data_IF_614362851896
#
_entry.id   IF_614362851896
#
_cell.length_a   1.000
_cell.length_b   1.000
_cell.length_c   1.000
_cell.angle_alpha   90.00
_cell.angle_beta   90.00
_cell.angle_gamma   90.00
#
_symmetry.space_group_name_H-M   'P 1'
#
loop_
_entity.id
_entity.type
_entity.pdbx_description
1 polymer ?
#
# COMPACT_ATOMS: atom_id res chain seq x y z
N UNK A 1 -8.82 -16.32 27.75
CA UNK A 1 -7.57 -15.70 26.52
C UNK A 1 -6.58 -14.68 26.87
N UNK A 2 -4.92 -15.12 26.10
CA UNK A 2 -3.64 -14.11 26.19
C UNK A 2 -4.23 -13.07 25.45
N UNK A 3 -3.58 -11.68 25.91
CA UNK A 3 -3.84 -10.78 25.42
C UNK A 3 -2.64 -10.56 24.69
N UNK A 4 -3.53 -10.25 23.16
CA UNK A 4 -1.97 -10.22 21.85
C UNK A 4 -0.85 -8.93 22.58
N UNK A 5 0.33 -9.21 22.02
CA UNK A 5 1.58 -8.35 22.58
C UNK A 5 1.80 -7.45 20.77
N UNK A 6 0.90 -6.34 21.01
CA UNK A 6 1.32 -5.56 19.80
C UNK A 6 2.84 -4.84 19.64
N UNK A 7 3.20 -4.55 18.46
CA UNK A 7 4.61 -3.97 18.21
C UNK A 7 4.67 -3.72 17.20
N UNK A 8 5.24 -2.15 16.92
CA UNK A 8 4.94 -1.79 15.77
C UNK A 8 5.89 -1.98 14.69
N UNK A 9 7.38 -2.37 15.24
CA UNK A 9 8.57 -2.41 14.48
C UNK A 9 9.57 -3.43 14.98
N UNK A 10 10.88 -3.56 14.51
CA UNK A 10 11.51 -4.37 14.76
C UNK A 10 12.17 -4.29 16.20
N UNK A 11 12.44 -2.77 16.20
CA UNK A 11 13.16 -2.45 17.55
C UNK A 11 12.84 -2.73 18.82
N UNK A 12 10.84 -2.27 18.27
CA UNK A 12 10.22 -2.80 19.51
C UNK A 12 9.70 -4.34 20.13
N UNK A 13 9.90 -4.45 19.04
CA UNK A 13 9.97 -6.31 18.97
C UNK A 13 11.34 -6.46 19.69
N UNK A 14 12.46 -6.56 19.35
CA UNK A 14 13.85 -6.66 20.31
C UNK A 14 13.70 -6.29 21.79
N UNK A 15 13.36 -5.31 21.82
CA UNK A 15 13.05 -4.19 23.01
C UNK A 15 12.34 -5.52 23.97
N UNK A 16 11.17 -5.60 23.44
CA UNK A 16 10.28 -6.78 24.34
C UNK A 16 10.39 -8.00 24.60
N UNK A 17 11.31 -8.48 23.56
CA UNK A 17 11.95 -9.64 24.30
C UNK A 17 13.19 -9.53 24.92
N UNK A 18 13.98 -8.44 24.90
CA UNK A 18 15.25 -8.18 25.77
C UNK A 18 14.50 -8.04 27.11
N UNK A 19 13.22 -7.14 27.42
CA UNK A 19 12.56 -7.02 28.69
C UNK A 19 12.12 -7.73 29.72
N UNK A 20 11.65 -9.43 28.84
CA UNK A 20 10.84 -10.61 29.14
C UNK A 20 9.27 -10.71 28.96
N UNK A 21 8.91 -9.48 28.05
CA UNK A 21 7.56 -9.17 27.86
C UNK A 21 6.93 -10.41 26.77
N UNK A 22 7.88 -10.52 25.96
CA UNK A 22 7.95 -11.95 24.90
C UNK A 22 8.76 -12.85 25.32
N UNK A 23 8.27 -14.13 26.12
CA UNK A 23 8.97 -15.27 26.05
C UNK A 23 9.13 -16.08 25.09
N UNK A 24 10.62 -15.97 24.64
CA UNK A 24 10.97 -17.22 23.47
C UNK A 24 10.94 -18.14 24.01
N UNK A 25 11.03 -18.72 24.99
CA UNK A 25 11.18 -20.52 25.30
C UNK A 25 9.76 -20.55 25.07
N UNK A 26 8.71 -20.24 24.96
CA UNK A 26 7.31 -20.51 24.97
C UNK A 26 6.77 -20.37 23.96
N UNK A 27 6.05 -21.54 23.10
CA UNK A 27 5.05 -20.87 21.58
C UNK A 27 4.57 -20.09 21.02
N UNK A 28 5.03 -19.49 20.12
CA UNK A 28 5.11 -17.70 19.58
C UNK A 28 4.05 -18.08 18.33
N UNK A 29 2.95 -17.52 18.22
CA UNK A 29 2.36 -17.30 16.92
C UNK A 29 1.78 -15.99 16.54
N UNK A 30 3.20 -15.40 15.55
CA UNK A 30 3.56 -14.08 15.60
C UNK A 30 2.25 -13.91 14.00
N UNK A 31 1.82 -13.02 13.61
CA UNK A 31 0.96 -12.79 12.75
C UNK A 31 1.40 -10.96 12.80
N UNK A 32 1.47 -10.43 11.33
CA UNK A 32 1.67 -9.17 10.89
C UNK A 32 0.10 -8.64 10.05
N UNK A 33 -0.18 -7.63 10.30
CA UNK A 33 -0.92 -6.31 9.92
C UNK A 33 -1.07 -6.57 8.46
N UNK A 34 -2.57 -6.64 7.88
CA UNK A 34 -2.78 -6.59 6.32
C UNK A 34 -2.11 -5.69 5.23
N UNK A 35 -1.67 -4.80 5.87
CA UNK A 35 -1.19 -3.57 5.71
C UNK A 35 0.37 -3.10 5.35
N UNK A 36 0.96 -4.16 6.07
CA UNK A 36 2.27 -3.79 6.24
C UNK A 36 3.11 -3.75 5.44
N UNK A 37 4.58 -3.53 5.28
CA UNK A 37 5.74 -3.88 4.23
C UNK A 37 6.19 -4.96 4.30
N UNK A 38 6.40 -5.75 3.42
CA UNK A 38 7.28 -6.90 3.36
C UNK A 38 8.73 -6.55 4.14
N UNK A 39 9.06 -5.26 4.06
CA UNK A 39 10.60 -5.17 4.72
C UNK A 39 10.53 -5.40 6.20
N UNK A 40 9.37 -4.86 6.60
CA UNK A 40 9.13 -5.33 8.09
C UNK A 40 8.89 -6.12 8.08
N UNK A 41 8.22 -7.01 7.72
CA UNK A 41 8.24 -8.76 7.81
C UNK A 41 9.49 -9.12 8.29
N UNK A 42 10.14 -8.88 7.38
CA UNK A 42 11.36 -9.57 6.91
C UNK A 42 12.58 -9.23 7.87
N UNK A 43 12.28 -7.65 8.70
CA UNK A 43 13.28 -7.83 9.37
C UNK A 43 12.63 -8.32 11.19
N UNK A 44 11.52 -8.30 10.80
CA UNK A 44 10.93 -9.28 12.34
C UNK A 44 11.17 -10.36 12.33
N UNK A 45 10.73 -10.94 11.22
CA UNK A 45 11.45 -12.54 11.12
C UNK A 45 12.70 -13.03 11.15
N UNK A 46 13.70 -11.88 10.75
CA UNK A 46 15.32 -11.93 11.78
C UNK A 46 15.21 -12.46 12.87
N UNK A 47 14.74 -11.41 13.26
CA UNK A 47 14.76 -11.27 14.95
C UNK A 47 14.17 -12.57 15.72
N UNK A 48 13.10 -12.97 14.96
CA UNK A 48 12.05 -13.98 15.53
C UNK A 48 12.91 -14.97 15.39
N UNK A 49 13.70 -15.76 14.00
CA UNK A 49 14.18 -16.94 13.96
C UNK A 49 15.75 -16.99 14.34
N UNK A 50 16.17 -15.89 14.99
CA UNK A 50 17.25 -15.80 15.91
C UNK A 50 17.30 -16.21 17.37
N UNK A 51 15.91 -15.83 17.90
CA UNK A 51 15.74 -15.56 19.51
C UNK A 51 14.60 -16.64 19.91
N UNK A 52 13.73 -16.93 19.24
CA UNK A 52 12.86 -17.65 19.17
C UNK A 52 12.82 -18.53 18.58
N UNK A 53 13.02 -20.20 19.47
CA UNK A 53 13.08 -21.25 19.09
C UNK A 53 11.76 -21.75 18.63
N UNK A 54 11.02 -21.42 19.16
CA UNK A 54 9.50 -22.37 18.70
C UNK A 54 8.28 -21.11 18.68
N UNK A 55 8.53 -20.30 17.60
CA UNK A 55 7.91 -19.69 16.62
C UNK A 55 7.32 -19.70 15.54
N UNK A 56 6.10 -19.46 15.14
CA UNK A 56 5.24 -19.92 14.07
C UNK A 56 5.06 -18.24 13.55
N UNK A 57 5.52 -17.64 12.54
CA UNK A 57 5.35 -16.42 11.87
C UNK A 57 4.38 -16.81 10.58
N UNK A 58 3.00 -16.01 10.99
CA UNK A 58 2.15 -15.93 9.10
C UNK A 58 2.64 -14.63 8.67
N UNK A 59 2.61 -14.92 7.20
CA UNK A 59 2.32 -13.71 6.30
C UNK A 59 1.20 -13.24 5.86
N UNK A 60 0.29 -12.58 6.66
CA UNK A 60 -0.91 -11.90 6.57
C UNK A 60 -1.42 -10.88 5.64
N UNK A 61 -0.09 -10.04 4.86
CA UNK A 61 0.03 -9.65 3.94
C UNK A 61 -0.92 -9.31 3.17
N UNK A 62 -1.65 -8.38 2.68
CA UNK A 62 -2.77 -8.88 1.73
C UNK A 62 -2.57 -8.57 0.55
N UNK A 63 -2.64 -9.68 -0.65
CA UNK A 63 -1.72 -9.58 -1.74
C UNK A 63 -2.25 -8.22 -2.23
N UNK A 64 -3.18 -7.52 -2.39
CA UNK A 64 -3.42 -6.27 -3.38
C UNK A 64 -2.93 -5.10 -2.66
N UNK A 65 -2.14 -5.06 -1.07
CA UNK A 65 -1.39 -4.32 -0.50
C UNK A 65 -0.10 -4.27 -1.35
N UNK A 66 0.16 -5.71 -1.28
CA UNK A 66 1.90 -5.94 -1.65
C UNK A 66 1.54 -5.48 -2.94
N UNK A 67 1.14 -5.30 -4.01
CA UNK A 67 0.49 -5.57 -5.37
C UNK A 67 0.90 -3.65 -5.39
N UNK A 68 0.19 -3.02 -4.83
CA UNK A 68 -0.47 -1.60 -4.78
C UNK A 68 1.19 -0.90 -4.11
N UNK A 69 1.77 -1.85 -3.44
CA UNK A 69 3.32 -1.22 -2.86
C UNK A 69 4.61 -1.16 -3.52
N UNK A 70 4.16 -2.71 -4.51
CA UNK A 70 5.30 -2.85 -5.31
C UNK A 70 5.54 -1.63 -6.83
N UNK A 71 4.20 -1.46 -7.05
CA UNK A 71 3.81 -0.44 -7.74
C UNK A 71 3.92 1.11 -7.88
N UNK A 72 3.94 1.15 -6.62
CA UNK A 72 3.80 2.58 -5.94
C UNK A 72 5.54 2.88 -5.60
N UNK A 73 6.46 1.72 -5.64
CA UNK A 73 8.30 1.93 -5.30
C UNK A 73 8.32 1.51 -6.69
N UNK A 74 8.05 1.29 -7.88
CA UNK A 74 8.46 0.74 -9.23
C UNK A 74 8.01 2.51 -9.78
N UNK A 75 7.11 3.22 -9.45
CA UNK A 75 6.60 4.46 -10.33
C UNK A 75 7.49 5.22 -9.54
N UNK A 76 7.57 5.40 -8.37
CA UNK A 76 8.54 6.82 -7.80
C UNK A 76 9.65 6.59 -8.12
N UNK A 77 10.34 5.94 -8.50
CA UNK A 77 11.98 5.43 -9.56
C UNK A 77 11.87 6.13 -10.85
N UNK A 78 10.69 5.95 -11.05
CA UNK A 78 10.35 6.38 -12.85
C UNK A 78 10.02 7.41 -13.05
N UNK A 79 9.46 8.54 -11.62
CA UNK A 79 8.82 9.22 -11.78
C UNK A 79 9.60 10.76 -11.06
N UNK A 80 9.68 12.07 -11.29
CA UNK A 80 9.93 13.31 -11.05
C UNK A 80 9.60 13.58 -9.92
N UNK A 81 8.28 13.64 -9.73
CA UNK A 81 7.51 13.68 -8.62
C UNK A 81 6.23 12.80 -8.73
N UNK A 82 5.68 12.48 -7.45
CA UNK A 82 4.55 11.63 -6.59
C UNK A 82 3.47 12.06 -6.16
N UNK A 83 2.35 11.67 -6.77
CA UNK A 83 1.05 12.19 -5.52
C UNK A 83 0.43 11.27 -5.41
N UNK A 84 0.44 10.72 -4.04
CA UNK A 84 -0.90 9.51 -3.29
C UNK A 84 -1.61 10.33 -2.56
N UNK A 85 -2.70 9.59 -2.73
CA UNK A 85 -3.71 10.16 -2.81
C UNK A 85 -4.50 9.17 -1.62
N UNK A 86 -4.66 9.36 -0.49
CA UNK A 86 -5.61 8.60 0.67
C UNK A 86 -5.45 9.31 2.09
N UNK A 87 -6.53 9.05 2.96
CA UNK A 87 -6.82 9.26 4.44
C UNK A 87 -5.91 9.16 4.67
N UNK A 88 -5.10 10.44 5.88
CA UNK A 88 -4.06 10.64 7.19
C UNK A 88 -4.24 9.45 7.84
N UNK A 89 -5.46 8.97 8.81
CA UNK A 89 -5.71 7.73 9.52
C UNK A 89 -4.95 6.42 8.75
N UNK A 90 -5.34 6.56 7.25
CA UNK A 90 -4.90 5.05 6.88
C UNK A 90 -3.84 4.01 6.83
N UNK A 91 -3.82 3.19 7.29
CA UNK A 91 -1.93 2.77 7.06
C UNK A 91 -1.46 2.26 5.72
N UNK A 92 -2.37 1.89 5.18
CA UNK A 92 -2.00 1.47 3.36
C UNK A 92 -1.65 2.78 2.93
N UNK A 93 -2.44 3.81 3.24
CA UNK A 93 -2.22 5.05 2.04
C UNK A 93 -0.85 5.48 2.86
N UNK A 94 -0.86 5.75 4.19
CA UNK A 94 0.71 6.13 4.84
C UNK A 94 1.79 5.28 4.55
N UNK A 95 1.96 3.82 4.17
CA UNK A 95 2.89 2.75 3.63
C UNK A 95 3.23 3.14 2.30
N UNK A 96 2.70 3.31 1.26
CA UNK A 96 2.42 3.66 -0.23
C UNK A 96 3.16 5.23 -0.11
N UNK A 97 3.10 6.24 0.40
CA UNK A 97 3.95 7.92 0.65
C UNK A 97 5.01 7.53 1.52
N UNK A 98 5.33 6.28 2.04
CA UNK A 98 6.47 6.01 3.03
C UNK A 98 7.41 5.58 1.70
N UNK A 99 7.05 4.75 1.61
CA UNK A 99 7.71 3.79 -0.31
C UNK A 99 7.83 4.82 -0.75
N UNK A 100 6.55 5.99 -1.57
CA UNK A 100 7.18 6.60 -2.40
C UNK A 100 8.54 7.83 -2.07
N UNK A 101 8.21 8.36 -1.06
CA UNK A 101 9.35 9.03 -0.67
C UNK A 101 10.73 8.30 0.22
N UNK A 102 10.65 7.30 -0.18
CA UNK A 102 12.21 6.47 -0.56
C UNK A 102 12.88 6.63 -1.99
N UNK A 103 12.47 6.72 -2.79
CA UNK A 103 12.63 6.05 -4.18
C UNK A 103 12.29 7.97 -5.16
N UNK A 104 11.72 8.83 -4.51
CA UNK A 104 10.55 9.78 -5.18
C UNK A 104 11.16 10.93 -3.87
N UNK A 105 12.31 12.34 -4.37
CA UNK A 105 12.21 13.67 -3.61
C UNK A 105 11.01 14.30 -3.51
N UNK A 106 10.41 13.98 -3.94
CA UNK A 106 9.15 15.05 -4.08
C UNK A 106 7.60 14.66 -4.13
N UNK A 107 7.13 14.28 -3.44
CA UNK A 107 6.06 13.55 -2.99
C UNK A 107 5.19 14.18 -2.05
N UNK A 108 3.70 14.50 -2.66
CA UNK A 108 2.57 14.87 -2.12
C UNK A 108 1.82 14.18 -1.30
N UNK A 109 1.62 13.83 -0.44
CA UNK A 109 0.32 13.31 0.24
C UNK A 109 -1.01 14.13 0.81
N UNK A 110 -1.90 13.43 0.01
CA UNK A 110 -2.92 14.18 -0.27
C UNK A 110 -4.10 13.34 -0.27
N UNK A 111 -5.35 14.04 0.46
CA UNK A 111 -6.94 13.69 1.02
C UNK A 111 -7.93 13.49 -0.42
N UNK A 112 -7.66 14.98 -0.82
CA UNK A 112 -8.39 14.98 -2.04
C UNK A 112 -7.87 16.55 -3.25
N UNK A 113 -8.18 16.72 -4.33
CA UNK A 113 -7.88 17.82 -4.90
C UNK A 113 -7.26 19.01 -4.61
N UNK A 114 -7.95 19.42 -3.25
CA UNK A 114 -8.11 20.78 -2.89
C UNK A 114 -7.02 21.04 -2.55
N UNK A 115 -5.96 19.66 -1.88
CA UNK A 115 -4.51 19.71 -1.08
C UNK A 115 -3.71 20.04 -1.85
N UNK A 116 -3.83 20.02 -3.68
CA UNK A 116 -2.99 19.53 -4.51
C UNK A 116 -2.17 20.74 -5.02
N UNK A 117 -0.49 20.77 -4.64
CA UNK A 117 -0.39 21.71 -4.92
C UNK A 117 0.67 21.55 -6.09
N UNK A 118 0.33 22.36 -7.17
CA UNK A 118 0.82 21.89 -8.81
C UNK A 118 1.83 22.90 -8.68
N UNK A 119 2.04 23.94 -8.06
CA UNK A 119 3.37 24.64 -7.86
C UNK A 119 4.57 23.50 -8.13
N UNK A 120 4.28 22.76 -7.06
CA UNK A 120 5.80 21.88 -7.24
C UNK A 120 5.95 21.36 -7.81
N UNK A 121 5.30 20.76 -9.28
CA UNK A 121 5.73 19.98 -10.31
C UNK A 121 5.68 20.84 -11.33
N UNK A 122 5.87 22.20 -11.39
CA UNK A 122 5.97 22.91 -12.74
C UNK A 122 7.44 22.41 -13.51
N UNK A 123 8.58 21.64 -12.96
CA UNK A 123 9.56 21.16 -13.45
C UNK A 123 10.08 20.08 -13.63
N UNK A 124 8.36 18.99 -13.22
CA UNK A 124 8.73 17.68 -13.33
C UNK A 124 7.95 17.62 -14.98
N UNK A 125 8.66 16.89 -15.61
CA UNK A 125 8.58 15.68 -16.60
C UNK A 125 7.18 14.83 -16.88
N UNK A 126 7.41 14.10 -15.41
CA UNK A 126 6.70 13.01 -14.62
C UNK A 126 6.52 12.67 -13.85
N UNK A 127 4.83 12.89 -13.71
CA UNK A 127 4.60 13.15 -12.03
C UNK A 127 3.41 11.85 -12.03
N UNK A 128 3.94 10.85 -11.45
CA UNK A 128 3.17 9.45 -10.90
C UNK A 128 1.61 9.89 -9.76
N UNK A 129 0.90 8.85 -9.81
CA UNK A 129 -0.14 9.10 -9.40
C UNK A 129 -0.45 8.01 -8.63
N UNK A 130 -1.14 8.04 -7.17
CA UNK A 130 -1.26 6.21 -6.58
C UNK A 130 -2.00 6.90 -5.62
N UNK A 131 -2.93 5.57 -5.16
CA UNK A 131 -3.71 5.91 -4.51
C UNK A 131 -3.96 5.09 -3.39
N UNK A 132 -4.71 4.83 -2.33
CA UNK A 132 -5.47 3.89 -1.09
C UNK A 132 -6.22 3.44 -1.45
N UNK A 133 -6.07 1.92 -1.56
CA UNK A 133 -7.21 0.91 -1.81
C UNK A 133 -8.84 1.63 -1.25
N UNK A 134 -9.10 2.22 0.15
CA UNK A 134 -10.20 2.97 0.24
C UNK A 134 -11.08 4.33 0.12
N UNK A 135 -9.60 4.63 -1.22
CA UNK A 135 -10.02 5.80 -2.07
C UNK A 135 -11.15 5.73 -2.72
N UNK A 136 -12.22 6.53 -3.51
CA UNK A 136 -13.56 6.65 -4.01
C UNK A 136 -12.69 7.14 -5.11
N UNK A 137 -12.92 6.42 -6.11
CA UNK A 137 -12.66 6.58 -7.68
C UNK A 137 -12.82 8.01 -8.26
N UNK A 138 -13.84 8.34 -8.03
CA UNK A 138 -14.46 9.83 -8.37
C UNK A 138 -13.13 10.62 -7.40
N UNK A 139 -12.76 10.64 -6.38
CA UNK A 139 -11.72 11.57 -5.89
C UNK A 139 -10.52 11.00 -6.55
N UNK A 140 -9.83 10.24 -7.33
CA UNK A 140 -8.97 10.22 -7.93
C UNK A 140 -9.45 10.64 -9.50
N UNK A 141 -10.47 10.84 -9.79
CA UNK A 141 -10.18 11.47 -11.05
C UNK A 141 -10.30 12.94 -10.96
N UNK A 142 -10.42 13.41 -9.61
CA UNK A 142 -10.70 14.42 -9.38
C UNK A 142 -9.43 15.29 -9.60
N UNK A 143 -8.23 14.60 -8.73
CA UNK A 143 -7.08 14.88 -8.46
C UNK A 143 -6.33 14.73 -10.03
N UNK A 144 -6.47 13.68 -10.66
CA UNK A 144 -6.12 13.49 -12.28
C UNK A 144 -6.34 14.49 -12.76
N UNK A 145 -7.85 15.33 -12.73
CA UNK A 145 -8.13 16.02 -13.46
C UNK A 145 -7.79 17.51 -13.18
N UNK A 146 -7.60 17.91 -12.13
CA UNK A 146 -6.17 18.88 -11.49
C UNK A 146 -4.89 18.89 -11.99
N UNK A 147 -4.71 17.88 -12.11
CA UNK A 147 -3.73 17.63 -12.46
C UNK A 147 -3.38 17.76 -14.09
N UNK A 148 -3.98 17.50 -14.67
CA UNK A 148 -4.09 17.70 -16.22
C UNK A 148 -4.45 19.49 -16.68
N UNK A 149 -5.21 19.83 -15.91
CA UNK A 149 -5.34 21.12 -16.25
C UNK A 149 -4.41 22.36 -15.83
N UNK A 150 -3.25 22.22 -15.12
CA UNK A 150 -2.58 22.84 -14.53
C UNK A 150 -1.00 22.74 -15.05
N UNK A 151 -0.73 21.42 -14.89
CA UNK A 151 0.81 20.57 -15.11
C UNK A 151 0.92 20.50 -16.81
N UNK A 152 -0.44 19.84 -17.22
CA UNK A 152 -0.48 19.78 -19.00
C UNK A 152 -0.59 20.82 -19.90
N UNK A 153 -0.78 22.11 -19.50
CA UNK A 153 -0.73 23.01 -20.25
C UNK A 153 0.54 23.66 -20.92
N UNK A 154 1.75 21.85 -21.16
CA UNK A 154 2.75 22.30 -21.59
C UNK A 154 2.93 21.05 -22.44
N UNK A 155 2.00 20.48 -23.49
CA UNK A 155 2.72 19.76 -24.72
C UNK A 155 3.09 18.22 -24.39
N UNK A 156 1.50 17.62 -24.25
CA UNK A 156 1.50 16.31 -24.95
C UNK A 156 0.46 15.27 -24.80
N UNK A 157 -0.55 15.11 -25.92
CA UNK A 157 -1.93 14.41 -26.09
C UNK A 157 -2.09 13.14 -25.82
N UNK A 158 -0.86 12.42 -26.05
CA UNK A 158 -0.37 11.04 -26.44
C UNK A 158 -0.85 9.97 -25.57
N UNK A 159 -0.62 10.52 -24.17
CA UNK A 159 -0.82 9.41 -23.15
C UNK A 159 -1.81 9.18 -22.26
N UNK A 160 -3.22 9.76 -22.75
CA UNK A 160 -4.29 10.15 -21.71
C UNK A 160 -5.07 8.69 -21.87
N UNK A 161 -4.85 8.01 -22.75
CA UNK A 161 -5.78 6.89 -23.34
C UNK A 161 -5.31 5.64 -22.43
N UNK A 162 -4.21 5.77 -22.37
CA UNK A 162 -3.89 4.09 -21.03
C UNK A 162 -4.09 3.83 -20.65
N UNK A 163 -4.15 5.19 -19.40
CA UNK A 163 -4.12 5.51 -17.79
C UNK A 163 -5.80 5.23 -17.30
N UNK A 164 -6.92 5.85 -18.39
CA UNK A 164 -8.21 5.79 -18.38
C UNK A 164 -8.33 4.33 -18.48
N UNK A 165 -7.99 3.70 -19.46
CA UNK A 165 -8.48 2.23 -19.44
C UNK A 165 -7.99 0.67 -17.98
N UNK A 166 -6.84 1.28 -17.94
CA UNK A 166 -6.23 0.71 -16.37
C UNK A 166 -6.89 0.94 -15.61
N UNK A 167 -7.11 2.37 -15.22
CA UNK A 167 -8.17 2.79 -14.06
C UNK A 167 -9.44 2.37 -13.81
N UNK A 168 -10.17 2.35 -15.34
CA UNK A 168 -11.63 1.77 -15.58
C UNK A 168 -10.99 0.20 -15.30
N UNK A 169 -10.20 -0.56 -15.42
CA UNK A 169 -10.29 -1.73 -15.51
C UNK A 169 -10.01 -2.60 -14.14
N UNK A 170 -9.23 -1.62 -13.51
CA UNK A 170 -9.10 -1.27 -12.05
C UNK A 170 -9.75 -0.94 -10.50
N UNK A 171 -11.12 -0.27 -11.47
CA UNK A 171 -12.13 -0.14 -10.64
C UNK A 171 -13.57 -0.42 -11.24
N UNK A 172 -13.28 -1.77 -12.04
CA UNK A 172 -14.80 -2.60 -12.25
C UNK A 172 -15.38 -2.94 -10.84
N UNK A 173 -16.62 -2.33 -10.76
CA UNK A 173 -17.45 -2.90 -9.48
C UNK A 173 -17.95 -3.96 -10.33
N UNK A 174 -18.03 -4.93 -9.59
CA UNK A 174 -19.23 -6.05 -10.16
C UNK A 174 -20.24 -5.78 -9.90
N UNK A 175 -20.91 -6.21 -10.85
CA UNK A 175 -22.46 -5.68 -10.91
C UNK A 175 -23.27 -7.30 -10.21
N UNK A 176 -23.92 -7.54 -9.68
CA UNK A 176 -24.90 -8.66 -9.12
C UNK A 176 -25.40 -9.55 -10.47
N UNK A 177 -24.33 -10.73 -10.90
CA UNK A 177 -25.10 -11.86 -11.63
C UNK A 177 -23.86 -11.57 -12.88
N UNK A 178 -22.63 -10.47 -12.67
CA UNK A 178 -21.39 -10.50 -13.50
C UNK A 178 -20.78 -11.90 -13.64
N UNK A 179 -20.37 -13.01 -14.48
CA UNK A 179 -19.87 -14.04 -14.50
C UNK A 179 -17.92 -13.40 -14.34
N UNK A 180 -17.21 -13.85 -13.47
CA UNK A 180 -16.28 -12.80 -13.61
C UNK A 180 -15.01 -14.73 -13.29
N UNK A 181 -13.88 -14.62 -13.79
CA UNK A 181 -13.13 -15.34 -13.75
C UNK A 181 -12.44 -15.32 -12.48
N UNK A 182 -11.57 -16.12 -11.59
CA UNK A 182 -10.98 -15.50 -10.37
C UNK A 182 -10.28 -16.76 -9.73
N UNK A 183 -9.19 -16.82 -9.06
CA UNK A 183 -8.38 -17.98 -8.53
C UNK A 183 -8.55 -17.84 -7.12
N UNK A 184 -9.34 -19.56 -7.12
CA UNK A 184 -9.40 -19.87 -5.61
C UNK A 184 -8.06 -19.30 -4.80
N UNK A 185 -7.92 -18.53 -3.98
CA UNK A 185 -7.08 -18.50 -2.42
C UNK A 185 -6.99 -19.37 -1.29
N UNK A 186 -8.30 -19.82 -0.50
CA UNK A 186 -8.80 -20.28 0.12
C UNK A 186 -10.31 -21.00 0.26
N UNK A 187 -9.96 -22.28 0.56
CA UNK A 187 -11.68 -22.98 1.13
C UNK A 187 -11.93 -23.10 2.46
N UNK A 188 -12.93 -22.52 3.14
CA UNK A 188 -13.35 -23.21 4.38
C UNK A 188 -14.58 -23.85 4.45
N UNK A 189 -15.28 -24.22 5.50
CA UNK A 189 -16.64 -25.09 5.37
C UNK A 189 -17.22 -24.41 5.39
N UNK A 190 -17.11 -22.90 5.02
CA UNK A 190 -18.54 -21.64 4.91
C UNK A 190 -18.16 -20.90 3.78
N UNK A 191 -17.11 -20.79 3.38
CA UNK A 191 -16.73 -19.36 2.46
C UNK A 191 -15.69 -20.21 1.59
N UNK A 192 -15.82 -19.35 0.43
CA UNK A 192 -14.47 -19.53 -0.79
C UNK A 192 -14.18 -18.18 -1.14
N UNK A 193 -12.29 -17.80 -0.45
CA UNK A 193 -12.34 -16.89 -1.22
C UNK A 193 -11.29 -17.05 -2.48
N UNK A 194 -12.05 -15.86 -3.61
CA UNK A 194 -11.84 -15.85 -4.68
C UNK A 194 -10.64 -14.53 -5.14
N UNK A 195 -10.07 -14.57 -5.55
CA UNK A 195 -9.14 -13.42 -6.24
C UNK A 195 -9.50 -12.96 -7.38
N UNK A 196 -10.17 -11.65 -7.56
CA UNK A 196 -10.68 -11.10 -9.11
C UNK A 196 -10.42 -10.31 -9.91
#
# INVERSE_FOLDING_TARGET
CISPIVVNDASQLAARIADGTIDCAKPLTVVIQTTQTQEKLLECQKIIKKECTNAKLFDTICGATFTRQTEAAQMARNCDAMVVVGGSHSANSRHLYEISCSACANVQFIENAAQLDTSAFVHADTVGLTAGASVPAWIIKEVKQKMSDEILTQENPMETENFDEMLEASLKTLNNGEKVTGTVVAISATEISVDI
#
